data_IF_473843688773
#
_entry.id   IF_473843688773
#
_cell.length_a   1.000
_cell.length_b   1.000
_cell.length_c   1.000
_cell.angle_alpha   90.00
_cell.angle_beta   90.00
_cell.angle_gamma   90.00
#
_symmetry.space_group_name_H-M   'P 1'
#
loop_
_entity.id
_entity.type
_entity.pdbx_description
1 polymer ?
#
# COMPACT_ATOMS: atom_id res chain seq x y z
N UNK A 1 -21.54 -9.81 3.41
CA UNK A 1 -20.37 -9.90 4.39
C UNK A 1 -20.79 -10.85 5.87
N UNK A 2 -20.40 -11.98 6.56
CA UNK A 2 -20.88 -12.83 6.97
C UNK A 2 -20.23 -13.03 8.74
N UNK A 3 -20.19 -11.37 9.03
CA UNK A 3 -19.91 -10.64 10.10
C UNK A 3 -18.19 -11.27 10.77
N UNK A 4 -17.65 -11.40 10.27
CA UNK A 4 -15.92 -11.79 10.48
C UNK A 4 -15.02 -10.31 10.20
N UNK A 5 -15.53 -9.52 10.18
CA UNK A 5 -14.42 -8.52 9.98
C UNK A 5 -13.50 -8.27 11.16
N UNK A 6 -12.35 -8.04 11.12
CA UNK A 6 -11.98 -7.29 12.52
C UNK A 6 -12.20 -6.02 12.00
N UNK A 7 -12.88 -5.46 13.29
CA UNK A 7 -13.10 -3.82 13.30
C UNK A 7 -11.47 -2.77 13.09
N UNK A 8 -11.59 -2.02 12.40
CA UNK A 8 -10.23 -1.16 12.60
C UNK A 8 -10.74 -0.01 13.94
N UNK A 9 -10.07 0.05 14.65
CA UNK A 9 -10.66 0.78 16.41
C UNK A 9 -10.08 2.91 15.65
N UNK A 10 -9.59 2.99 14.60
CA UNK A 10 -9.86 4.19 14.02
C UNK A 10 -10.41 4.28 13.10
N UNK A 11 -11.02 5.89 12.62
CA UNK A 11 -12.12 6.14 11.64
C UNK A 11 -10.77 6.41 10.56
N UNK A 12 -11.91 5.93 10.00
CA UNK A 12 -11.24 6.00 8.45
C UNK A 12 -12.71 6.62 7.14
N UNK A 13 -12.40 7.34 6.43
CA UNK A 13 -13.23 7.50 5.52
C UNK A 13 -13.52 6.28 4.11
N UNK A 14 -12.54 5.81 3.90
CA UNK A 14 -12.69 4.55 2.71
C UNK A 14 -12.03 3.36 3.78
N UNK A 15 -12.65 2.65 4.01
CA UNK A 15 -12.13 0.88 4.66
C UNK A 15 -12.21 -0.25 3.67
N UNK A 16 -11.00 -0.60 3.00
CA UNK A 16 -11.42 -2.21 1.97
C UNK A 16 -11.30 -2.88 2.75
N UNK A 17 -12.16 -4.07 3.03
CA UNK A 17 -12.28 -5.28 3.65
C UNK A 17 -11.45 -6.27 2.92
N UNK A 18 -10.79 -7.09 3.30
CA UNK A 18 -9.74 -8.03 2.71
C UNK A 18 -10.29 -9.40 3.19
N UNK A 19 -11.00 -10.57 2.80
CA UNK A 19 -11.16 -11.60 2.73
C UNK A 19 -10.00 -12.40 3.10
N UNK A 20 -10.11 -13.31 3.92
CA UNK A 20 -8.98 -14.60 4.37
C UNK A 20 -9.17 -14.95 3.07
N UNK A 21 -7.39 -15.58 2.70
CA UNK A 21 -7.26 -15.66 1.20
C UNK A 21 -7.27 -15.02 0.21
N UNK A 22 -7.55 -13.85 0.23
CA UNK A 22 -7.62 -12.82 -0.43
C UNK A 22 -6.62 -12.64 -1.59
N UNK A 23 -5.71 -13.06 -1.60
CA UNK A 23 -4.26 -12.76 -1.87
C UNK A 23 -4.70 -12.40 -3.70
N UNK A 24 -5.57 -13.39 -4.15
CA UNK A 24 -5.68 -13.13 -5.91
C UNK A 24 -6.75 -11.78 -6.37
N UNK A 25 -7.54 -11.21 -5.03
CA UNK A 25 -8.27 -10.04 -5.29
C UNK A 25 -7.55 -8.45 -4.78
N UNK A 26 -6.42 -9.04 -3.61
CA UNK A 26 -6.08 -7.96 -3.02
C UNK A 26 -5.82 -6.82 -3.95
N UNK A 27 -5.43 -6.72 -5.05
CA UNK A 27 -4.91 -5.66 -6.07
C UNK A 27 -6.23 -5.26 -6.02
N UNK A 28 -6.90 -5.70 -7.00
CA UNK A 28 -8.36 -4.96 -7.71
C UNK A 28 -9.02 -4.39 -6.39
N UNK A 29 -9.21 -5.22 -5.22
CA UNK A 29 -9.83 -4.71 -4.30
C UNK A 29 -8.74 -2.67 -3.40
N UNK A 30 -7.24 -3.15 -3.42
CA UNK A 30 -7.30 -1.92 -3.45
C UNK A 30 -7.22 -0.95 -4.64
N UNK A 31 -7.16 -0.90 -5.90
CA UNK A 31 -7.40 -0.29 -6.95
C UNK A 31 -9.20 0.50 -6.52
N UNK A 32 -9.94 -0.43 -6.35
CA UNK A 32 -10.99 0.05 -5.55
C UNK A 32 -11.35 0.99 -4.70
N UNK A 33 -10.51 0.55 -3.80
CA UNK A 33 -10.16 1.65 -2.58
C UNK A 33 -9.63 2.94 -2.96
N UNK A 34 -9.19 3.26 -4.22
CA UNK A 34 -7.63 4.33 -4.26
C UNK A 34 -9.21 5.08 -5.37
N UNK A 35 -9.90 4.54 -6.30
CA UNK A 35 -11.11 5.04 -6.54
C UNK A 35 -11.81 5.47 -5.76
N UNK A 36 -12.43 4.90 -4.52
CA UNK A 36 -13.17 5.19 -3.17
C UNK A 36 -13.02 6.65 -2.93
N UNK A 37 -11.54 7.07 -2.68
CA UNK A 37 -10.83 7.99 -1.99
C UNK A 37 -10.84 8.83 -2.86
N UNK A 38 -10.99 8.72 -4.01
CA UNK A 38 -10.79 9.84 -5.01
C UNK A 38 -12.36 10.23 -5.35
N UNK A 39 -13.33 9.37 -5.35
CA UNK A 39 -14.60 10.29 -5.21
C UNK A 39 -15.52 10.63 -4.33
N UNK A 40 -14.54 10.49 -2.97
CA UNK A 40 -15.03 11.09 -1.55
C UNK A 40 -14.26 12.26 -1.08
N UNK A 41 -13.37 12.74 -2.14
CA UNK A 41 -12.54 13.57 -2.28
C UNK A 41 -12.22 14.55 -3.22
N UNK A 42 -13.64 14.71 -3.47
CA UNK A 42 -13.66 15.79 -5.28
C UNK A 42 -12.63 16.85 -5.19
N UNK A 43 -11.94 17.34 -5.95
CA UNK A 43 -10.95 18.21 -6.35
C UNK A 43 -10.04 18.76 -5.01
N UNK A 44 -10.01 17.81 -4.23
CA UNK A 44 -9.17 18.12 -2.54
C UNK A 44 -7.57 17.37 -3.17
N UNK A 45 -6.60 18.01 -3.14
CA UNK A 45 -5.28 17.83 -3.29
C UNK A 45 -5.01 18.19 -2.05
N UNK A 46 -4.27 16.55 -0.81
CA UNK A 46 -3.86 17.29 0.20
C UNK A 46 -2.26 17.88 -0.03
N UNK A 47 -1.69 18.13 0.80
CA UNK A 47 -0.54 18.62 0.88
C UNK A 47 0.54 18.07 0.86
N UNK A 48 0.46 16.56 1.39
CA UNK A 48 0.90 15.55 1.34
C UNK A 48 0.33 14.31 1.99
N UNK A 49 0.60 13.16 1.27
CA UNK A 49 0.36 11.80 1.77
C UNK A 49 1.30 11.39 2.69
N UNK A 50 0.77 10.43 3.83
CA UNK A 50 1.85 10.17 4.43
C UNK A 50 1.51 8.15 4.39
N UNK A 51 2.15 7.55 3.86
CA UNK A 51 1.82 6.13 3.61
C UNK A 51 2.59 4.98 4.54
N UNK A 52 2.09 4.50 5.24
CA UNK A 52 2.14 3.76 6.59
C UNK A 52 2.35 2.33 5.54
N UNK A 53 3.75 2.00 4.88
CA UNK A 53 3.65 0.73 4.32
C UNK A 53 4.51 -0.13 5.42
N UNK A 54 3.05 -0.85 5.65
CA UNK A 54 3.52 -2.07 6.44
C UNK A 54 3.91 -3.77 5.49
N UNK A 55 4.72 -4.07 5.25
CA UNK A 55 5.39 -5.36 5.35
C UNK A 55 4.61 -6.68 5.49
N UNK A 56 3.79 -6.71 6.63
CA UNK A 56 3.09 -7.77 7.38
C UNK A 56 2.58 -8.76 6.58
N UNK A 57 1.57 -8.54 5.23
CA UNK A 57 0.83 -9.17 4.14
C UNK A 57 2.16 -10.14 3.60
N UNK A 58 3.36 -10.26 4.00
CA UNK A 58 3.93 -10.85 3.07
C UNK A 58 4.32 -12.20 3.75
N UNK A 59 4.03 -13.14 3.06
CA UNK A 59 4.18 -14.26 3.07
C UNK A 59 5.03 -15.13 3.72
N UNK A 60 5.90 -14.50 4.21
CA UNK A 60 7.44 -14.88 4.65
C UNK A 60 7.54 -13.97 6.29
N UNK A 61 6.38 -12.94 6.52
CA UNK A 61 6.50 -12.24 7.69
C UNK A 61 6.07 -13.55 8.64
N UNK A 62 6.22 -13.38 9.97
CA UNK A 62 6.18 -14.03 11.08
C UNK A 62 4.94 -14.06 12.55
N UNK A 63 4.19 -12.43 12.07
CA UNK A 63 2.93 -12.54 12.75
C UNK A 63 1.90 -13.35 12.68
N UNK A 64 2.02 -13.90 13.59
CA UNK A 64 0.77 -14.90 13.59
C UNK A 64 -0.70 -14.30 13.31
N UNK A 65 -0.79 -12.85 14.13
CA UNK A 65 -1.93 -11.91 13.44
C UNK A 65 -2.50 -11.78 12.12
N UNK A 66 -1.68 -12.00 11.25
CA UNK A 66 -1.31 -11.56 9.66
C UNK A 66 -2.12 -12.70 9.19
N UNK A 67 -1.18 -13.82 9.55
CA UNK A 67 -1.52 -15.81 8.88
C UNK A 67 -2.71 -15.32 7.98
N UNK A 68 -3.94 -15.04 7.87
CA UNK A 68 -4.64 -15.21 7.27
C UNK A 68 -5.14 -14.47 5.89
N UNK A 69 -3.78 -13.75 5.30
CA UNK A 69 -2.96 -13.09 4.12
C UNK A 69 -1.94 -13.82 3.75
N UNK A 70 -1.44 -13.64 3.06
CA UNK A 70 -0.27 -13.95 3.02
C UNK A 70 0.25 -13.82 0.92
N UNK A 71 0.93 -13.09 1.25
CA UNK A 71 0.89 -11.99 -0.02
C UNK A 71 2.31 -12.25 -0.76
N UNK A 72 2.40 -12.90 -2.10
CA UNK A 72 3.92 -12.61 -2.37
C UNK A 72 4.97 -11.49 -2.56
N UNK A 73 5.99 -12.07 -2.51
CA UNK A 73 6.85 -10.53 -2.43
C UNK A 73 6.41 -9.56 -3.47
N UNK A 74 6.36 -10.01 -4.93
CA UNK A 74 5.74 -9.79 -6.28
C UNK A 74 4.28 -8.54 -6.05
N UNK A 75 3.28 -9.42 -5.06
CA UNK A 75 2.44 -8.52 -4.89
C UNK A 75 2.15 -7.57 -3.55
N UNK A 76 3.05 -7.91 -2.68
CA UNK A 76 3.73 -6.80 -1.92
C UNK A 76 4.01 -5.41 -2.48
N UNK A 77 5.55 -5.49 -3.26
CA UNK A 77 5.68 -4.87 -4.26
C UNK A 77 4.46 -3.72 -5.10
N UNK A 78 3.94 -4.73 -5.90
CA UNK A 78 2.99 -4.05 -6.61
C UNK A 78 1.61 -3.43 -5.99
N UNK A 79 1.50 -3.53 -5.05
CA UNK A 79 1.28 -2.53 -4.00
C UNK A 79 1.35 -1.49 -3.38
N UNK A 80 2.74 -1.38 -3.13
CA UNK A 80 3.15 -0.21 -2.95
C UNK A 80 3.19 0.40 -4.15
N UNK A 81 3.66 0.29 -5.09
CA UNK A 81 3.89 1.07 -6.42
C UNK A 81 1.95 1.26 -6.75
N UNK A 82 0.83 0.31 -6.95
CA UNK A 82 0.10 1.21 -7.09
C UNK A 82 -0.68 2.54 -6.20
N UNK A 83 0.04 2.54 -4.90
CA UNK A 83 -0.51 3.77 -4.33
C UNK A 83 0.61 4.61 -4.29
N UNK A 84 1.68 4.45 -5.24
CA UNK A 84 2.69 5.29 -5.18
C UNK A 84 2.44 6.03 -6.51
N UNK A 85 1.85 5.46 -7.95
CA UNK A 85 1.68 5.75 -9.22
C UNK A 85 0.36 6.64 -9.19
N UNK A 86 -0.82 5.92 -8.53
CA UNK A 86 -1.79 6.69 -8.09
C UNK A 86 -1.77 8.50 -7.73
N UNK A 87 -0.54 8.72 -6.83
CA UNK A 87 -0.10 10.06 -5.92
C UNK A 87 0.21 10.40 -6.88
N UNK A 88 1.29 10.39 -7.67
CA UNK A 88 2.40 10.53 -8.58
C UNK A 88 1.32 11.45 -9.66
N UNK A 89 0.74 10.65 -10.20
CA UNK A 89 -0.31 10.80 -11.49
C UNK A 89 -1.11 12.34 -10.71
N UNK A 90 -1.18 12.08 -9.58
CA UNK A 90 -1.82 13.28 -8.80
C UNK A 90 -1.26 14.45 -8.31
N UNK A 91 0.31 14.25 -9.20
CA UNK A 91 1.02 15.39 -8.28
C UNK A 91 1.03 15.83 -6.43
N UNK A 92 0.83 14.35 -5.89
CA UNK A 92 0.30 14.43 -4.66
C UNK A 92 2.20 13.92 -3.74
N UNK A 93 2.71 15.27 -3.38
CA UNK A 93 3.68 14.91 -2.35
C UNK A 93 3.63 13.55 -1.23
N UNK A 94 4.22 13.18 -1.39
CA UNK A 94 4.32 11.60 -0.60
C UNK A 94 5.69 11.48 0.69
N UNK A 95 5.32 10.47 1.16
CA UNK A 95 6.13 10.19 2.64
C UNK A 95 6.01 8.49 2.67
N UNK A 96 6.65 8.07 2.60
CA UNK A 96 6.98 6.96 3.43
C UNK A 96 6.93 6.07 4.67
N UNK A 97 6.28 5.89 5.57
CA UNK A 97 7.33 5.36 6.39
C UNK A 97 7.19 4.10 6.66
N UNK A 98 8.12 2.53 6.81
CA UNK A 98 8.47 1.59 7.20
C UNK A 98 7.38 1.59 8.51
N UNK A 99 6.55 0.25 8.30
CA UNK A 99 5.49 -0.05 9.41
C UNK A 99 5.88 -1.43 9.73
N UNK A 100 4.55 -2.45 10.11
CA UNK A 100 4.42 -3.95 10.60
C UNK A 100 5.54 -4.30 9.44
N UNK A 101 5.66 -5.64 9.71
CA UNK A 101 6.84 -6.33 9.05
C UNK A 101 7.57 -7.07 9.86
N UNK A 102 7.77 -8.02 10.63
CA UNK A 102 8.50 -9.15 11.63
C UNK A 102 9.73 -10.52 11.27
N UNK A 103 9.02 -10.14 10.30
CA UNK A 103 10.01 -11.75 9.64
C UNK A 103 10.93 -11.05 9.16
N UNK A 104 12.65 -12.08 8.82
CA UNK A 104 13.50 -11.94 8.47
C UNK A 104 13.80 -11.30 7.16
N UNK A 105 12.91 -11.89 5.93
CA UNK A 105 12.81 -11.24 4.83
C UNK A 105 11.92 -10.01 4.14
N UNK A 106 11.62 -9.59 5.04
CA UNK A 106 10.61 -8.30 5.14
C UNK A 106 11.27 -7.24 4.38
N UNK A 107 12.34 -7.34 5.03
CA UNK A 107 13.13 -5.58 4.16
C UNK A 107 13.28 -5.80 2.43
N UNK A 108 13.35 -6.81 1.75
CA UNK A 108 12.43 -7.08 0.85
C UNK A 108 11.77 -6.76 -0.26
N UNK A 109 10.58 -6.22 0.58
CA UNK A 109 9.75 -5.77 0.29
C UNK A 109 9.85 -3.79 -0.28
N UNK A 110 10.33 -3.30 0.91
CA UNK A 110 10.67 -2.00 0.28
C UNK A 110 12.12 -2.04 -0.14
N UNK A 111 13.05 -2.37 -0.15
CA UNK A 111 14.10 -2.90 -0.98
C UNK A 111 13.89 -2.41 -2.75
N UNK A 112 12.92 -4.03 -2.46
CA UNK A 112 12.43 -3.93 -4.29
C UNK A 112 11.63 -2.34 -4.60
N UNK A 113 10.62 -2.32 -4.15
CA UNK A 113 9.49 -1.27 -4.41
C UNK A 113 10.62 -0.13 -4.38
N UNK A 114 11.82 0.31 -3.81
CA UNK A 114 12.40 1.72 -3.68
C UNK A 114 13.50 1.43 -4.86
N UNK A 115 13.73 0.36 -5.00
CA UNK A 115 14.92 0.20 -6.71
C UNK A 115 14.08 0.05 -7.74
N UNK A 116 12.68 -0.20 -7.51
CA UNK A 116 11.87 0.20 -8.99
C UNK A 116 11.22 2.03 -8.81
N UNK A 117 11.37 2.34 -8.42
CA UNK A 117 10.79 4.29 -8.21
C UNK A 117 11.88 4.68 -7.68
N UNK A 118 12.90 4.77 -7.65
CA UNK A 118 14.31 5.47 -7.39
C UNK A 118 14.55 6.59 -8.66
N UNK A 119 14.99 5.43 -9.37
CA UNK A 119 15.46 5.75 -10.74
C UNK A 119 14.45 7.03 -11.53
N UNK A 120 13.45 6.73 -11.20
CA UNK A 120 12.52 7.70 -12.36
C UNK A 120 12.45 9.10 -11.38
N UNK A 121 12.42 9.26 -9.90
CA UNK A 121 12.69 10.62 -9.04
C UNK A 121 13.78 10.59 -8.98
N UNK A 122 15.30 10.10 -9.33
CA UNK A 122 16.57 10.73 -9.64
C UNK A 122 16.64 11.46 -10.05
N UNK A 123 15.90 10.85 -11.70
CA UNK A 123 16.43 11.30 -13.10
C UNK A 123 15.39 12.61 -13.21
N UNK A 124 13.77 12.56 -12.45
CA UNK A 124 13.12 13.97 -12.48
C UNK A 124 13.52 15.06 -12.14
N UNK A 125 14.12 14.73 -10.55
CA UNK A 125 14.91 15.43 -9.60
C UNK A 125 15.98 16.36 -11.01
N UNK A 126 17.22 16.10 -11.35
CA UNK A 126 18.18 16.53 -12.07
C UNK A 126 17.02 16.85 -13.48
N UNK A 127 16.07 16.62 -14.09
CA UNK A 127 15.84 17.65 -15.42
C UNK A 127 14.28 19.10 -14.55
N UNK A 128 14.69 18.71 -13.34
CA UNK A 128 13.96 20.14 -12.82
C UNK A 128 12.09 19.83 -13.15
N UNK A 129 11.77 19.36 -13.51
CA UNK A 129 10.24 19.32 -13.26
C UNK A 129 9.75 18.62 -12.03
#
# INVERSE_FOLDING_TARGET
DNGQLKRCFWPSTVDVPVPEGGEATYLDLLRNGLRQLEVCSPGRRPDLALVVDGSDPFEKDVLKSAMPLKLTLEQCVERTRLVHDWLQQRGIPQAYVMAGGYGPDNWRVHAQFLMGVLPDRVSDSLVGR
#
